data_IF_707114423117
#
_entry.id   IF_707114423117
#
_cell.length_a   1.000
_cell.length_b   1.000
_cell.length_c   1.000
_cell.angle_alpha   90.00
_cell.angle_beta   90.00
_cell.angle_gamma   90.00
#
_symmetry.space_group_name_H-M   'P 1'
#
loop_
_entity.id
_entity.type
_entity.pdbx_description
1 polymer ?
#
# COMPACT_ATOMS: atom_id res chain seq x y z
N UNK A 1 40.66 -19.45 19.79
CA UNK A 1 39.71 -20.09 19.74
C UNK A 1 38.85 -20.81 21.04
N UNK A 2 39.24 -20.35 22.24
CA UNK A 2 38.55 -20.19 23.69
C UNK A 2 37.51 -18.90 23.56
N UNK A 3 37.69 -17.89 22.84
CA UNK A 3 36.44 -16.90 22.79
C UNK A 3 35.15 -17.25 22.28
N UNK A 4 35.38 -18.25 20.81
CA UNK A 4 34.03 -19.24 20.35
C UNK A 4 33.71 -20.11 21.11
N UNK A 5 34.18 -20.92 21.54
CA UNK A 5 33.55 -21.78 22.44
C UNK A 5 32.85 -21.49 23.64
N UNK A 6 33.76 -20.33 24.70
CA UNK A 6 33.33 -20.29 25.51
C UNK A 6 31.79 -19.18 25.12
N UNK A 7 31.76 -18.42 23.64
CA UNK A 7 30.49 -17.50 23.45
C UNK A 7 29.14 -18.62 23.47
N UNK A 8 29.35 -20.10 23.37
CA UNK A 8 28.60 -20.94 22.67
C UNK A 8 27.87 -21.50 24.24
N UNK A 9 26.63 -22.07 24.29
CA UNK A 9 25.99 -22.91 25.24
C UNK A 9 26.77 -24.04 25.52
N UNK A 10 26.97 -24.47 26.97
CA UNK A 10 28.39 -25.40 27.05
C UNK A 10 27.80 -26.97 26.27
N UNK A 11 26.50 -27.22 26.25
CA UNK A 11 25.60 -28.42 25.12
C UNK A 11 26.42 -28.45 24.07
N UNK A 12 26.35 -26.76 23.22
CA UNK A 12 26.50 -26.82 21.90
C UNK A 12 27.84 -27.09 22.03
N UNK A 13 29.02 -26.41 22.80
CA UNK A 13 30.62 -26.30 22.75
C UNK A 13 31.24 -27.62 23.08
N UNK A 14 30.22 -28.59 23.52
CA UNK A 14 31.25 -29.81 23.64
C UNK A 14 31.26 -30.49 21.97
N UNK A 15 30.39 -30.27 21.46
CA UNK A 15 30.61 -31.17 20.14
C UNK A 15 31.86 -30.42 19.36
N UNK A 16 32.09 -29.69 19.72
CA UNK A 16 33.21 -28.57 19.03
C UNK A 16 34.74 -28.75 19.59
N UNK A 17 34.58 -29.04 20.85
CA UNK A 17 36.24 -29.21 21.88
C UNK A 17 36.95 -29.94 20.77
N UNK A 18 36.77 -30.77 20.17
CA UNK A 18 38.06 -32.07 19.31
C UNK A 18 38.50 -31.38 18.64
N UNK A 19 37.75 -30.12 18.13
CA UNK A 19 38.14 -29.11 16.39
C UNK A 19 39.61 -27.84 17.04
N UNK A 20 40.34 -28.15 16.26
CA UNK A 20 41.56 -27.18 16.35
C UNK A 20 41.87 -26.36 15.98
N UNK A 21 40.80 -25.77 14.58
CA UNK A 21 40.72 -24.10 14.23
C UNK A 21 39.08 -23.78 14.64
N UNK A 22 39.66 -22.72 14.73
CA UNK A 22 38.14 -21.71 15.37
C UNK A 22 37.90 -21.62 13.58
N UNK A 23 38.12 -21.42 12.60
CA UNK A 23 37.51 -21.41 11.45
C UNK A 23 36.79 -22.54 11.45
N UNK A 24 37.08 -23.75 11.54
CA UNK A 24 36.29 -25.03 10.92
C UNK A 24 35.25 -25.55 12.12
N UNK A 25 35.51 -24.61 13.12
CA UNK A 25 34.39 -24.57 14.68
C UNK A 25 33.51 -23.66 13.98
N UNK A 26 33.57 -22.52 13.04
CA UNK A 26 32.68 -21.51 12.65
C UNK A 26 32.07 -22.26 11.85
N UNK A 27 32.62 -23.01 10.53
CA UNK A 27 32.06 -23.27 9.09
C UNK A 27 31.26 -24.50 9.81
N UNK A 28 31.55 -25.89 10.58
CA UNK A 28 30.79 -26.54 11.35
C UNK A 28 29.88 -26.16 11.89
N UNK A 29 29.64 -25.24 12.76
CA UNK A 29 28.52 -24.72 13.83
C UNK A 29 27.71 -24.14 12.92
N UNK A 30 28.03 -23.25 11.51
CA UNK A 30 27.49 -22.66 10.35
C UNK A 30 26.63 -23.49 10.07
N UNK A 31 27.24 -24.47 9.50
CA UNK A 31 26.46 -25.97 8.63
C UNK A 31 25.47 -26.15 9.43
N UNK A 32 25.80 -26.43 11.00
CA UNK A 32 24.88 -27.14 11.75
C UNK A 32 23.78 -26.90 12.35
N UNK A 33 23.74 -25.07 12.44
CA UNK A 33 22.75 -24.52 13.04
C UNK A 33 22.62 -22.98 12.39
N UNK A 34 23.27 -22.99 10.93
CA UNK A 34 22.97 -22.09 10.02
C UNK A 34 21.42 -22.75 9.34
N UNK A 35 20.51 -21.66 9.38
CA UNK A 35 18.62 -22.24 8.88
C UNK A 35 19.17 -21.55 7.24
N UNK A 36 20.12 -21.27 6.66
CA UNK A 36 20.23 -20.61 5.09
C UNK A 36 19.86 -21.68 4.49
N UNK A 37 19.24 -21.10 3.64
CA UNK A 37 18.90 -22.10 2.80
C UNK A 37 17.83 -23.61 2.95
N UNK A 38 16.98 -22.75 4.14
CA UNK A 38 16.08 -23.97 4.53
C UNK A 38 14.96 -23.73 4.02
N UNK A 39 14.75 -24.50 2.71
CA UNK A 39 14.03 -24.42 1.84
C UNK A 39 12.42 -24.59 2.21
N UNK A 40 11.89 -25.70 3.87
CA UNK A 40 11.13 -25.23 4.33
C UNK A 40 10.67 -24.60 5.11
N UNK A 41 11.77 -23.43 5.90
CA UNK A 41 11.26 -21.84 6.01
C UNK A 41 10.97 -21.31 5.05
N UNK A 42 11.45 -21.22 3.88
CA UNK A 42 11.29 -20.38 2.56
C UNK A 42 9.74 -20.75 2.07
N UNK A 43 9.55 -22.00 2.49
CA UNK A 43 7.57 -22.12 1.97
C UNK A 43 7.25 -21.86 3.02
N UNK A 44 7.20 -21.89 4.65
CA UNK A 44 6.25 -21.35 5.11
C UNK A 44 6.08 -19.79 5.01
N UNK A 45 7.71 -18.94 4.83
CA UNK A 45 7.50 -17.57 4.95
C UNK A 45 6.32 -17.69 3.74
N UNK A 46 7.15 -17.76 2.45
CA UNK A 46 5.92 -17.95 0.78
C UNK A 46 4.79 -17.63 1.51
N UNK A 47 3.84 -18.78 1.83
CA UNK A 47 2.57 -19.28 2.69
C UNK A 47 1.87 -18.40 3.72
N UNK A 48 2.85 -17.58 4.43
CA UNK A 48 2.67 -16.69 5.76
C UNK A 48 2.35 -15.33 4.86
N UNK A 49 2.96 -14.95 3.48
CA UNK A 49 3.16 -13.93 2.75
C UNK A 49 1.88 -13.64 2.26
N UNK A 50 1.34 -14.96 1.26
CA UNK A 50 0.17 -14.89 0.81
C UNK A 50 -0.97 -14.65 1.58
N UNK A 51 -1.08 -15.42 2.83
CA UNK A 51 -2.35 -15.49 3.64
C UNK A 51 -2.23 -14.18 4.51
N UNK A 52 -1.30 -13.27 4.33
CA UNK A 52 -1.34 -11.71 4.82
C UNK A 52 -1.69 -10.81 4.46
N UNK A 53 -3.07 -9.98 5.02
CA UNK A 53 -3.93 -9.06 4.39
C UNK A 53 -3.98 -8.14 5.49
N UNK A 54 -4.35 -6.88 4.99
CA UNK A 54 -4.35 -5.72 5.86
C UNK A 54 -5.64 -5.67 7.12
N UNK A 55 -6.53 -6.45 6.83
CA UNK A 55 -8.18 -6.64 7.63
C UNK A 55 -8.18 -5.17 8.78
N UNK A 56 -7.71 -5.62 9.70
CA UNK A 56 -7.97 -4.58 10.85
C UNK A 56 -6.33 -3.36 10.95
N UNK A 57 -5.96 -4.51 10.78
CA UNK A 57 -4.06 -3.33 10.62
C UNK A 57 -3.81 -1.95 9.90
N UNK A 58 -3.48 -1.01 10.40
CA UNK A 58 -3.32 0.37 9.59
C UNK A 58 -2.07 -0.20 8.09
N UNK A 59 -2.21 0.84 7.34
CA UNK A 59 -1.66 0.46 6.24
C UNK A 59 -0.12 0.23 6.45
N UNK A 60 0.36 1.11 7.39
CA UNK A 60 1.92 1.50 7.94
C UNK A 60 1.90 -0.39 8.69
N UNK A 61 1.30 -0.87 9.73
CA UNK A 61 1.40 -2.20 10.17
C UNK A 61 1.41 -2.93 8.86
N UNK A 62 0.79 -3.35 8.36
CA UNK A 62 0.38 -4.25 7.22
C UNK A 62 1.54 -4.03 6.54
N UNK A 63 2.09 -2.62 5.91
CA UNK A 63 3.24 -2.87 5.05
C UNK A 63 5.04 -3.31 5.78
N UNK A 64 5.09 -2.90 7.06
CA UNK A 64 5.80 -3.18 8.35
C UNK A 64 6.35 -4.94 8.41
N UNK A 65 4.74 -5.37 8.59
CA UNK A 65 4.75 -6.85 8.66
C UNK A 65 5.41 -7.95 7.38
N UNK A 66 4.71 -7.24 6.14
CA UNK A 66 5.33 -7.91 5.03
C UNK A 66 6.92 -7.47 4.38
N UNK A 67 7.79 -6.67 4.69
CA UNK A 67 8.88 -6.15 4.92
C UNK A 67 9.94 -7.20 5.67
N UNK A 68 9.19 -7.26 6.97
CA UNK A 68 9.66 -8.37 7.85
C UNK A 68 9.89 -9.76 7.29
N UNK A 69 8.72 -10.15 6.69
CA UNK A 69 8.72 -11.37 5.60
C UNK A 69 9.75 -11.56 4.52
N UNK A 70 9.37 -10.67 3.50
CA UNK A 70 10.35 -10.85 2.84
C UNK A 70 11.98 -10.41 3.18
N UNK A 71 12.94 -9.60 4.43
CA UNK A 71 13.44 -9.74 4.94
C UNK A 71 14.20 -11.34 5.13
N UNK A 72 12.97 -11.88 5.84
CA UNK A 72 13.30 -12.96 6.44
C UNK A 72 13.50 -14.01 5.15
N UNK A 73 12.86 -14.03 4.08
CA UNK A 73 12.89 -14.56 2.84
C UNK A 73 13.99 -14.41 2.18
N UNK A 74 14.65 -13.55 2.01
CA UNK A 74 16.17 -12.53 1.75
C UNK A 74 17.20 -13.45 2.77
N UNK A 75 17.28 -13.93 3.58
CA UNK A 75 18.07 -14.30 4.81
C UNK A 75 18.08 -15.29 4.52
N UNK A 76 16.71 -16.74 3.96
CA UNK A 76 17.10 -17.88 3.70
C UNK A 76 16.87 -17.98 2.45
N UNK A 77 17.00 -17.36 1.35
CA UNK A 77 16.70 -17.75 -0.48
C UNK A 77 17.86 -16.24 -0.92
N UNK A 78 19.37 -16.90 -0.59
CA UNK A 78 20.46 -15.64 -0.95
C UNK A 78 20.83 -16.09 -2.90
N UNK A 79 20.08 -14.92 -3.39
CA UNK A 79 20.26 -15.19 -4.46
C UNK A 79 21.83 -14.34 -4.54
N UNK A 80 22.68 -15.45 -5.51
CA UNK A 80 23.92 -15.50 -5.93
C UNK A 80 23.56 -15.25 -7.23
N UNK A 81 23.76 -13.82 -7.74
CA UNK A 81 23.99 -13.52 -8.86
C UNK A 81 24.99 -13.91 -9.50
N UNK A 82 25.39 -14.30 -11.04
CA UNK A 82 26.64 -14.76 -11.60
C UNK A 82 27.18 -13.52 -12.51
N UNK A 83 26.27 -12.42 -13.08
CA UNK A 83 26.60 -11.83 -13.99
C UNK A 83 25.51 -10.31 -13.53
N UNK A 84 26.60 -9.08 -13.15
CA UNK A 84 25.85 -8.56 -12.47
C UNK A 84 24.46 -7.50 -13.14
N UNK A 85 24.29 -7.87 -14.60
CA UNK A 85 23.13 -7.04 -15.55
C UNK A 85 21.66 -8.39 -14.56
N UNK A 86 22.19 -9.49 -14.69
CA UNK A 86 21.37 -10.26 -14.32
C UNK A 86 21.34 -9.88 -12.69
N UNK A 87 21.18 -9.76 -12.11
CA UNK A 87 20.99 -9.28 -11.09
C UNK A 87 20.58 -8.26 -10.61
N UNK A 88 20.48 -7.04 -11.41
CA UNK A 88 19.74 -5.69 -11.54
C UNK A 88 18.30 -5.96 -11.89
N UNK A 89 18.20 -6.71 -13.43
CA UNK A 89 17.03 -7.13 -13.85
C UNK A 89 16.44 -8.33 -13.13
N UNK A 90 16.72 -9.16 -11.71
CA UNK A 90 16.24 -10.01 -11.02
C UNK A 90 15.68 -8.58 -9.61
N UNK A 91 16.72 -7.77 -9.68
CA UNK A 91 15.71 -7.25 -8.47
C UNK A 91 14.51 -6.04 -8.62
N UNK A 92 15.19 -5.70 -10.04
CA UNK A 92 13.66 -4.71 -10.23
C UNK A 92 11.94 -5.48 -10.63
N UNK A 93 12.59 -6.96 -10.83
CA UNK A 93 11.77 -8.33 -11.22
C UNK A 93 11.05 -8.49 -9.66
N UNK A 94 11.94 -8.71 -8.99
CA UNK A 94 11.62 -9.02 -7.47
C UNK A 94 10.83 -8.00 -6.63
N UNK A 95 10.98 -6.63 -6.91
CA UNK A 95 10.79 -5.56 -6.30
C UNK A 95 8.81 -5.22 -6.42
N UNK A 96 8.70 -5.41 -7.99
CA UNK A 96 7.38 -5.43 -8.72
C UNK A 96 6.93 -6.23 -7.95
N UNK A 97 7.33 -7.49 -7.83
CA UNK A 97 6.50 -8.58 -6.78
C UNK A 97 5.83 -8.31 -5.35
N UNK A 98 6.80 -7.68 -4.71
CA UNK A 98 6.71 -7.32 -3.50
C UNK A 98 5.95 -5.92 -3.51
N UNK A 99 5.67 -5.30 -4.53
CA UNK A 99 4.61 -4.13 -4.98
C UNK A 99 3.17 -5.33 -5.01
N UNK A 100 3.07 -6.21 -5.79
CA UNK A 100 2.02 -6.83 -6.16
C UNK A 100 1.63 -7.86 -4.88
N UNK A 101 2.44 -8.07 -4.03
CA UNK A 101 2.03 -8.83 -3.01
C UNK A 101 1.52 -7.70 -1.92
N UNK A 102 1.75 -6.95 -1.96
CA UNK A 102 1.51 -5.51 -0.80
C UNK A 102 0.08 -4.97 -1.39
N UNK A 103 -0.12 -5.10 -2.69
CA UNK A 103 -1.43 -4.59 -3.30
C UNK A 103 -2.60 -5.28 -3.47
N UNK A 104 -2.06 -6.38 -3.12
CA UNK A 104 -3.24 -7.71 -3.37
C UNK A 104 -3.58 -7.75 -1.61
N UNK A 105 -3.05 -7.69 -0.80
CA UNK A 105 -3.37 -7.70 0.49
C UNK A 105 -4.10 -7.06 1.05
N UNK A 106 -3.80 -5.41 0.34
CA UNK A 106 -5.24 -4.40 0.78
C UNK A 106 -6.66 -4.26 0.38
N UNK A 107 -6.72 -3.80 2.03
CA UNK A 107 -8.48 -3.90 1.64
C UNK A 107 -9.15 -3.09 0.58
N UNK A 108 -10.41 -3.44 0.85
CA UNK A 108 -11.77 -3.30 -1.11
C UNK A 108 -11.20 -1.95 -1.12
N UNK A 109 -11.06 -0.90 -0.14
CA UNK A 109 -11.58 0.56 0.14
C UNK A 109 -10.13 1.11 -0.47
N UNK A 110 -9.09 0.50 -0.19
CA UNK A 110 -8.42 1.21 -1.28
C UNK A 110 -7.79 0.78 -3.03
N UNK A 111 -9.01 0.17 -3.71
CA UNK A 111 -9.38 -0.44 -4.60
C UNK A 111 -8.77 0.63 -5.59
N UNK A 112 -9.47 2.02 -5.99
CA UNK A 112 -9.25 2.89 -6.75
C UNK A 112 -8.09 3.89 -6.78
N UNK A 113 -7.20 3.70 -5.38
CA UNK A 113 -5.60 3.93 -5.40
C UNK A 113 -5.17 2.61 -6.48
N UNK A 114 -5.14 1.41 -5.74
CA UNK A 114 -4.75 0.59 -6.21
C UNK A 114 -4.59 0.40 -8.16
N UNK A 115 -5.82 0.51 -8.47
CA UNK A 115 -5.66 0.86 -9.73
C UNK A 115 -5.21 2.21 -10.75
N UNK A 116 -5.29 3.36 -9.92
CA UNK A 116 -4.36 3.88 -10.25
C UNK A 116 -2.63 3.85 -10.54
N UNK A 117 -2.18 3.20 -9.76
CA UNK A 117 -0.72 2.55 -9.20
C UNK A 117 -0.48 2.12 -10.22
N UNK A 118 -1.62 0.55 -10.85
CA UNK A 118 -1.14 -0.43 -11.89
C UNK A 118 -1.34 0.57 -13.25
N UNK A 119 -2.35 1.33 -12.94
CA UNK A 119 -2.05 2.07 -14.48
C UNK A 119 -0.61 3.03 -14.91
N UNK A 120 0.23 3.53 -13.77
CA UNK A 120 1.25 4.23 -13.91
C UNK A 120 1.93 3.45 -14.59
N UNK A 121 2.93 4.02 -15.75
CA UNK A 121 4.13 3.99 -16.47
C UNK A 121 5.34 5.26 -16.32
N UNK A 122 6.38 4.57 -16.20
CA UNK A 122 6.89 3.28 -15.22
C UNK A 122 6.25 2.82 -14.38
N UNK A 123 5.77 1.74 -13.65
CA UNK A 123 5.35 1.49 -12.56
C UNK A 123 6.26 2.25 -11.76
N UNK A 124 5.11 2.43 -10.07
CA UNK A 124 6.18 3.54 -9.22
C UNK A 124 7.00 2.12 -8.22
N UNK A 125 8.04 2.48 -7.56
CA UNK A 125 8.59 2.08 -6.43
C UNK A 125 7.49 1.84 -5.00
N UNK A 126 7.91 0.64 -4.88
CA UNK A 126 7.27 0.00 -3.83
C UNK A 126 6.90 1.13 -2.50
N UNK A 127 7.91 1.86 -2.07
CA UNK A 127 8.06 2.91 -1.49
C UNK A 127 6.77 4.09 -1.87
N UNK A 128 6.86 4.23 -3.36
CA UNK A 128 6.07 5.45 -3.70
C UNK A 128 4.93 5.03 -3.37
N UNK A 129 4.52 3.65 -3.89
CA UNK A 129 2.89 3.08 -3.99
C UNK A 129 2.47 3.08 -2.24
N UNK A 130 3.58 2.65 -1.27
CA UNK A 130 3.32 2.89 0.37
C UNK A 130 3.11 4.27 0.20
N UNK A 131 3.73 5.04 0.01
CA UNK A 131 3.13 7.02 0.79
C UNK A 131 2.54 7.60 0.10
N UNK A 132 1.32 6.80 -1.36
CA UNK A 132 0.42 7.28 -2.06
C UNK A 132 -0.83 6.54 -1.38
N UNK A 133 -0.49 5.14 -0.77
CA UNK A 133 -1.59 4.84 -0.03
C UNK A 133 -1.88 5.05 1.13
N UNK A 134 -0.86 5.51 2.15
CA UNK A 134 -1.06 6.05 3.41
C UNK A 134 -1.51 7.20 3.07
N UNK A 135 -0.89 8.11 2.01
CA UNK A 135 -1.59 9.50 2.04
C UNK A 135 -3.08 9.35 1.58
N UNK A 136 -3.58 8.34 1.20
CA UNK A 136 -5.34 7.92 0.95
C UNK A 136 -5.81 7.57 2.22
N UNK A 137 -5.10 7.05 2.95
CA UNK A 137 -5.52 6.71 4.20
C UNK A 137 -6.05 7.65 5.09
N UNK A 138 -4.82 8.80 5.21
CA UNK A 138 -4.93 9.40 5.87
C UNK A 138 -5.70 10.76 5.62
N UNK A 139 -6.44 11.08 4.49
CA UNK A 139 -7.21 11.89 3.64
C UNK A 139 -8.40 10.83 4.16
N UNK A 140 -8.80 9.91 3.97
CA UNK A 140 -9.95 9.18 3.96
C UNK A 140 -10.04 9.16 5.83
N UNK A 141 -9.13 8.92 6.32
CA UNK A 141 -9.42 9.51 7.93
C UNK A 141 -9.87 10.78 8.17
N UNK A 142 -9.63 11.66 7.35
CA UNK A 142 -9.89 12.99 7.81
C UNK A 142 -10.62 13.58 7.25
N UNK A 143 -11.98 13.04 6.32
CA UNK A 143 -12.83 13.08 5.25
C UNK A 143 -14.16 12.16 6.38
N UNK A 144 -13.58 11.57 6.73
CA UNK A 144 -14.86 10.75 8.17
C UNK A 144 -15.16 11.65 8.41
N UNK A 145 -16.67 11.93 8.46
CA UNK A 145 -17.43 12.74 9.27
C UNK A 145 -17.62 12.03 10.81
N UNK A 146 -17.27 12.91 11.98
CA UNK A 146 -17.66 12.32 13.16
C UNK A 146 -19.17 12.18 13.31
N UNK A 147 -19.83 10.67 13.68
CA UNK A 147 -20.72 10.30 14.00
C UNK A 147 -21.21 11.48 14.54
N UNK A 148 -22.69 11.40 14.36
CA UNK A 148 -23.90 12.70 14.96
C UNK A 148 -23.71 12.47 15.88
N UNK A 149 -23.06 13.06 17.13
CA UNK A 149 -23.49 13.47 18.35
C UNK A 149 -25.12 13.40 18.37
N UNK A 150 -25.69 12.81 19.31
CA UNK A 150 -27.35 13.33 19.18
C UNK A 150 -27.43 14.52 19.95
N UNK A 151 -27.16 15.85 19.55
CA UNK A 151 -27.70 17.19 19.73
C UNK A 151 -29.23 17.12 20.28
N UNK A 152 -29.42 16.81 21.43
CA UNK A 152 -30.92 16.70 22.07
C UNK A 152 -31.22 18.29 21.88
N UNK A 153 -31.75 18.47 21.18
CA UNK A 153 -32.36 19.89 20.80
C UNK A 153 -33.78 20.20 21.50
N UNK A 154 -33.88 20.46 22.74
CA UNK A 154 -34.80 21.58 23.35
C UNK A 154 -35.33 21.84 22.79
N UNK A 155 -36.81 22.25 21.97
CA UNK A 155 -37.52 22.80 21.96
C UNK A 155 -38.22 23.48 23.14
N UNK A 156 -37.91 24.28 23.25
CA UNK A 156 -38.26 25.89 23.63
C UNK A 156 -39.56 26.22 22.88
N UNK A 157 -41.08 25.53 23.32
CA UNK A 157 -42.13 25.57 23.08
C UNK A 157 -42.44 27.52 23.60
N UNK A 158 -42.54 28.61 22.86
CA UNK A 158 -43.69 29.56 23.16
C UNK A 158 -44.17 30.15 22.53
N UNK A 159 -45.36 29.72 22.10
CA UNK A 159 -46.83 30.39 22.03
C UNK A 159 -46.86 31.76 21.28
N UNK A 160 -47.35 31.95 20.57
CA UNK A 160 -48.70 33.07 19.86
C UNK A 160 -48.32 34.19 20.70
N UNK A 161 -48.44 35.31 20.11
CA UNK A 161 -49.67 36.36 20.45
C UNK A 161 -49.44 37.47 19.30
N UNK A 162 -50.64 38.14 18.56
CA UNK A 162 -51.27 38.48 17.49
C UNK A 162 -51.31 40.09 17.60
N UNK A 163 -50.41 40.26 16.56
CA UNK A 163 -50.71 41.75 15.77
C UNK A 163 -50.80 43.45 16.08
N UNK A 164 -51.38 44.56 15.61
CA UNK A 164 -50.95 44.93 13.83
C UNK A 164 -50.61 46.14 13.96
N UNK A 165 -50.05 46.23 12.36
CA UNK A 165 -49.93 47.43 12.13
C UNK A 165 -49.06 48.45 12.28
N UNK A 166 -48.21 49.53 10.96
CA UNK A 166 -46.81 50.25 11.23
C UNK A 166 -46.49 50.42 10.11
N UNK A 167 -46.84 51.59 9.09
CA UNK A 167 -46.37 51.66 7.81
C UNK A 167 -45.14 52.85 7.37
N UNK A 168 -44.44 52.15 6.01
CA UNK A 168 -43.55 53.63 5.39
C UNK A 168 -42.39 53.64 5.78
N UNK A 169 -41.43 53.27 4.83
CA UNK A 169 -40.55 53.74 3.40
C UNK A 169 -40.06 52.86 3.14
N UNK A 170 -40.23 52.22 1.68
CA UNK A 170 -39.09 52.73 0.24
C UNK A 170 -38.00 53.37 0.13
N UNK A 171 -37.25 52.40 -0.56
CA UNK A 171 -36.12 53.03 -0.78
C UNK A 171 -36.22 52.14 -2.52
N UNK A 172 -36.32 52.94 -4.22
CA UNK A 172 -36.36 52.60 -5.06
C UNK A 172 -34.89 51.76 -5.55
N UNK A 173 -34.64 50.77 -6.45
CA UNK A 173 -34.85 50.88 -8.10
C UNK A 173 -33.85 49.74 -8.01
N UNK A 174 -34.60 48.85 -9.61
CA UNK A 174 -34.44 49.00 -11.04
C UNK A 174 -34.44 48.06 -11.54
N UNK A 175 -35.01 48.12 -12.51
CA UNK A 175 -35.54 47.25 -13.97
C UNK A 175 -34.37 46.68 -14.29
N UNK A 176 -34.12 45.13 -14.65
CA UNK A 176 -33.84 44.52 -16.06
C UNK A 176 -34.86 43.84 -16.49
N UNK A 177 -35.56 43.65 -17.42
CA UNK A 177 -35.94 42.16 -17.61
C UNK A 177 -34.87 41.51 -18.74
N UNK A 178 -34.49 40.28 -19.16
CA UNK A 178 -34.42 39.65 -20.43
C UNK A 178 -34.89 38.22 -19.94
N UNK A 179 -35.22 38.03 -21.23
CA UNK A 179 -35.56 36.37 -21.60
C UNK A 179 -34.40 35.93 -22.15
N UNK A 180 -34.36 34.61 -22.00
CA UNK A 180 -33.48 33.79 -22.55
C UNK A 180 -33.09 31.81 -22.16
N UNK A 181 -33.94 31.16 -22.66
CA UNK A 181 -33.65 30.11 -23.59
C UNK A 181 -33.03 29.32 -22.94
N UNK A 182 -33.35 28.03 -22.64
CA UNK A 182 -32.95 26.56 -22.62
C UNK A 182 -32.00 26.36 -23.94
N UNK A 183 -30.40 25.94 -23.54
CA UNK A 183 -29.80 25.16 -24.63
C UNK A 183 -29.26 24.20 -23.59
N UNK A 184 -29.84 22.82 -24.19
CA UNK A 184 -29.12 21.88 -24.07
C UNK A 184 -27.74 21.59 -25.10
N UNK A 185 -26.89 21.60 -24.08
CA UNK A 185 -25.68 21.02 -25.09
C UNK A 185 -25.60 19.34 -25.82
N UNK A 186 -25.69 19.18 -27.16
CA UNK A 186 -25.66 18.13 -27.96
C UNK A 186 -24.35 17.35 -27.48
N UNK A 187 -24.21 15.58 -27.16
CA UNK A 187 -22.97 15.13 -27.55
C UNK A 187 -23.02 15.02 -28.98
N UNK A 188 -21.28 15.10 -28.96
CA UNK A 188 -21.09 14.34 -30.77
C UNK A 188 -21.04 13.17 -30.81
N UNK A 189 -21.17 12.79 -31.96
CA UNK A 189 -21.41 11.17 -32.09
C UNK A 189 -20.01 10.88 -33.50
N UNK A 190 -19.75 10.04 -33.17
CA UNK A 190 -18.87 8.95 -33.50
C UNK A 190 -19.04 9.29 -35.24
N UNK A 191 -18.01 9.65 -36.04
CA UNK A 191 -17.67 9.45 -37.30
C UNK A 191 -16.62 8.42 -37.80
N UNK A 192 -17.77 7.06 -38.81
CA UNK A 192 -16.79 6.45 -39.65
C UNK A 192 -16.11 7.51 -40.43
N UNK A 193 -14.98 6.44 -41.05
CA UNK A 193 -13.95 6.89 -42.02
C UNK A 193 -13.13 6.15 -42.27
N UNK A 194 -13.65 5.10 -43.17
CA UNK A 194 -12.83 4.32 -44.05
C UNK A 194 -11.94 4.93 -44.97
N UNK A 195 -10.14 5.19 -44.80
CA UNK A 195 -9.27 4.17 -45.69
C UNK A 195 -7.81 4.22 -45.37
N UNK A 196 -7.76 2.96 -45.33
CA UNK A 196 -6.43 2.79 -46.53
C UNK A 196 -4.98 3.16 -45.64
N UNK A 197 -4.02 2.70 -45.23
CA UNK A 197 -2.51 2.41 -45.27
C UNK A 197 -2.19 1.43 -43.88
N UNK A 198 -1.44 0.48 -45.26
CA UNK A 198 -0.45 -0.66 -44.55
C UNK A 198 0.86 -0.13 -44.21
N UNK A 199 1.12 -0.65 -43.26
CA UNK A 199 2.50 -0.58 -42.30
C UNK A 199 2.83 -1.22 -41.36
N UNK A 200 3.25 -2.47 -41.20
CA UNK A 200 4.98 -3.17 -41.51
C UNK A 200 5.17 -3.43 -39.96
N UNK A 201 5.35 -4.56 -39.61
CA UNK A 201 5.78 -5.08 -38.74
C UNK A 201 7.56 -5.18 -38.83
N UNK A 202 8.66 -4.67 -38.02
CA UNK A 202 9.62 -5.52 -37.69
C UNK A 202 9.80 -4.85 -36.26
#
# INVERSE_FOLDING_TARGET
>A
MSYLLNSMESTVARGYLPMDSATDIWISAEKTFSKKKNTSQCYEIRKKLGDTEQKEMSVFQYYSTLKGLWHELDYYGPFNAINPIDAATFQEWEDNHRLFDFLTGLNVEFEPIRAQILNTKPLPSLEDAFSSIQSEDTRRAAMALPAPQERSALYSDSTVNSGPEGTLKVVDREHTKRKGVISVCPYPERTRGLQNGAFRCK
#
